data_IF_308028398737
#
_entry.id   IF_308028398737
#
_cell.length_a   1.000
_cell.length_b   1.000
_cell.length_c   1.000
_cell.angle_alpha   90.00
_cell.angle_beta   90.00
_cell.angle_gamma   90.00
#
_symmetry.space_group_name_H-M   'P 1'
#
loop_
_entity.id
_entity.type
_entity.pdbx_description
1 polymer ?
#
# COMPACT_ATOMS: atom_id res chain seq x y z
N UNK A 1 -14.38 13.22 -0.80
CA UNK A 1 -13.82 14.43 -1.31
C UNK A 1 -13.36 14.07 -2.54
N UNK A 2 -12.66 15.01 -3.70
CA UNK A 2 -12.11 14.75 -4.91
C UNK A 2 -11.06 16.02 -5.44
N UNK A 3 -9.74 15.15 -4.95
CA UNK A 3 -8.35 16.42 -5.09
C UNK A 3 -7.26 15.35 -6.39
N UNK A 4 -7.15 16.87 -6.91
CA UNK A 4 -5.60 16.09 -8.18
C UNK A 4 -4.88 17.25 -7.42
N UNK A 5 -3.36 16.92 -8.31
CA UNK A 5 -2.31 17.97 -8.46
C UNK A 5 -1.57 17.39 -9.70
N UNK A 6 -0.79 18.28 -10.00
CA UNK A 6 0.46 17.48 -10.67
C UNK A 6 1.70 18.32 -10.31
N UNK A 7 2.16 19.03 -9.46
CA UNK A 7 3.42 19.69 -9.25
C UNK A 7 3.98 19.05 -8.62
N UNK A 8 5.62 19.34 -8.78
CA UNK A 8 6.35 17.97 -8.42
C UNK A 8 6.94 18.17 -6.63
N UNK A 9 5.87 18.99 -5.92
CA UNK A 9 5.97 18.73 -4.15
C UNK A 9 4.60 18.55 -3.78
N UNK A 10 3.18 17.86 -5.04
CA UNK A 10 1.88 18.11 -4.18
C UNK A 10 1.72 17.49 -2.83
N UNK A 11 0.86 18.04 -2.19
CA UNK A 11 0.36 17.58 -0.77
C UNK A 11 -1.21 17.32 -0.50
N UNK A 12 -1.95 16.73 -0.39
CA UNK A 12 -3.20 16.39 -0.41
C UNK A 12 -3.37 15.88 0.21
N UNK A 13 -4.29 15.94 1.68
CA UNK A 13 -5.17 14.77 2.46
C UNK A 13 -6.33 15.63 2.24
N UNK A 14 -7.09 14.24 2.95
CA UNK A 14 -8.72 14.27 3.37
C UNK A 14 -9.42 13.34 4.27
N UNK A 15 -10.33 13.82 5.56
CA UNK A 15 -10.74 12.90 6.07
C UNK A 15 -12.08 12.49 5.54
N UNK A 16 -12.55 12.23 4.56
CA UNK A 16 -13.86 12.08 4.10
C UNK A 16 -13.96 10.89 3.32
N UNK A 17 -15.11 10.19 3.63
CA UNK A 17 -15.16 8.60 3.32
C UNK A 17 -15.25 8.63 2.14
N UNK A 18 -14.90 7.88 1.17
CA UNK A 18 -14.39 7.37 -0.36
C UNK A 18 -14.03 8.57 -0.93
N UNK A 19 -12.82 9.40 -0.16
CA UNK A 19 -12.02 10.34 -0.98
C UNK A 19 -11.19 9.85 -2.04
N UNK A 20 -11.17 10.70 -3.05
CA UNK A 20 -10.46 10.23 -4.20
C UNK A 20 -8.96 10.91 -4.23
N UNK A 21 -7.88 11.07 -4.35
CA UNK A 21 -6.59 11.33 -4.12
C UNK A 21 -5.52 11.25 -5.23
N UNK A 22 -5.40 11.93 -5.93
CA UNK A 22 -4.44 11.80 -7.03
C UNK A 22 -3.32 12.66 -7.02
N UNK A 23 -2.37 11.90 -7.54
CA UNK A 23 -1.30 13.38 -7.92
C UNK A 23 -0.50 12.49 -9.19
N UNK A 24 0.16 13.36 -10.27
CA UNK A 24 1.02 13.22 -10.99
C UNK A 24 2.67 13.74 -10.73
N UNK A 25 3.23 14.43 -9.63
CA UNK A 25 4.10 14.93 -9.51
C UNK A 25 4.66 13.89 -8.98
N UNK A 26 6.33 14.21 -8.74
CA UNK A 26 7.48 13.61 -8.04
C UNK A 26 7.18 14.06 -6.93
N UNK A 27 7.58 13.09 -5.62
CA UNK A 27 7.90 13.24 -4.08
C UNK A 27 6.45 13.88 -4.29
N UNK A 28 4.78 13.35 -4.42
CA UNK A 28 3.95 14.05 -3.73
C UNK A 28 3.42 13.17 -2.60
N UNK A 29 2.75 13.79 -2.03
CA UNK A 29 2.77 13.33 -0.44
C UNK A 29 0.63 13.25 -0.60
N UNK A 30 0.22 11.50 -0.06
CA UNK A 30 -1.11 12.06 -0.23
C UNK A 30 -1.64 11.54 1.26
N UNK A 31 -2.53 11.45 1.70
CA UNK A 31 -2.53 10.99 3.28
C UNK A 31 -4.28 11.10 2.80
N UNK A 32 -5.19 9.99 4.14
CA UNK A 32 -6.33 10.00 4.19
C UNK A 32 -6.59 9.27 5.42
N UNK A 33 -7.80 9.80 5.98
CA UNK A 33 -8.03 8.83 7.40
C UNK A 33 -9.47 8.52 7.05
N UNK A 34 -10.57 8.50 5.63
CA UNK A 34 -11.49 8.00 5.61
C UNK A 34 -11.67 6.94 5.29
N UNK A 35 -12.77 5.90 5.16
CA UNK A 35 -13.11 4.78 5.10
C UNK A 35 -13.00 4.70 3.51
N UNK A 36 -13.08 3.76 2.62
CA UNK A 36 -12.41 3.16 1.13
C UNK A 36 -12.03 4.00 0.86
N UNK A 37 -11.17 5.78 1.24
CA UNK A 37 -10.37 6.17 0.02
C UNK A 37 -9.11 5.40 -0.53
N UNK A 38 -9.38 6.46 -1.56
CA UNK A 38 -8.94 6.03 -3.01
C UNK A 38 -7.44 7.14 -3.17
N UNK A 39 -6.40 6.39 -3.09
CA UNK A 39 -5.10 7.16 -3.30
C UNK A 39 -4.22 6.77 -4.49
N UNK A 40 -3.88 7.50 -5.49
CA UNK A 40 -2.93 7.28 -6.70
C UNK A 40 -1.74 8.22 -6.84
N UNK A 41 -0.83 7.63 -7.42
CA UNK A 41 0.29 8.68 -7.23
C UNK A 41 0.86 7.94 -8.74
N UNK A 42 1.51 8.86 -9.44
CA UNK A 42 2.44 8.88 -10.97
C UNK A 42 3.73 8.85 -10.82
N UNK A 43 4.03 10.17 -10.15
CA UNK A 43 5.52 10.27 -9.69
C UNK A 43 5.91 9.49 -8.66
N UNK A 44 7.61 9.64 -9.30
CA UNK A 44 8.38 8.87 -8.55
C UNK A 44 8.64 9.57 -7.21
N UNK A 45 9.21 8.71 -6.07
CA UNK A 45 9.02 9.24 -4.66
C UNK A 45 7.96 8.79 -3.93
N UNK A 46 7.30 9.04 -4.40
CA UNK A 46 5.59 9.43 -3.68
C UNK A 46 5.56 8.47 -2.44
N UNK A 47 4.54 9.16 -1.40
CA UNK A 47 4.42 8.97 -0.57
C UNK A 47 3.17 8.87 0.00
N UNK A 48 2.27 7.59 -0.26
CA UNK A 48 0.77 7.30 0.08
C UNK A 48 0.90 6.72 1.77
N UNK A 49 -0.39 7.56 2.00
CA UNK A 49 -0.69 7.07 3.82
C UNK A 49 -2.33 6.75 3.90
N UNK A 50 -2.88 5.85 4.08
CA UNK A 50 -4.11 5.80 5.15
C UNK A 50 -4.78 5.44 6.28
N UNK A 51 -5.36 5.97 7.09
CA UNK A 51 -5.77 4.68 8.37
C UNK A 51 -7.39 4.18 8.28
N UNK A 52 -7.67 4.78 7.08
CA UNK A 52 -8.96 4.47 7.07
C UNK A 52 -9.23 2.89 6.52
N UNK A 53 -10.25 2.27 6.73
CA UNK A 53 -10.31 1.00 6.57
C UNK A 53 -10.89 1.07 4.96
N UNK A 54 -10.49 -0.43 4.21
CA UNK A 54 -10.95 -0.98 3.00
C UNK A 54 -9.90 0.32 1.88
N UNK A 55 -8.83 1.28 2.31
CA UNK A 55 -8.24 1.58 1.24
C UNK A 55 -7.70 1.48 0.75
N UNK A 56 -7.64 1.86 -0.32
CA UNK A 56 -7.05 1.46 -1.91
C UNK A 56 -5.61 2.40 -2.27
N UNK A 57 -4.43 2.16 -2.01
CA UNK A 57 -3.18 2.99 -2.31
C UNK A 57 -2.41 1.91 -3.49
N UNK A 58 -2.73 3.10 -4.51
CA UNK A 58 -1.95 2.46 -6.11
C UNK A 58 -0.49 3.72 -5.98
N UNK A 59 0.20 3.08 -6.34
CA UNK A 59 1.46 4.22 -7.37
C UNK A 59 2.31 3.16 -8.06
N UNK A 60 2.76 4.21 -9.28
CA UNK A 60 2.92 3.89 -10.38
C UNK A 60 4.45 4.21 -11.10
N UNK A 61 4.70 5.37 -9.94
CA UNK A 61 6.08 5.67 -9.68
C UNK A 61 7.63 4.78 -9.23
N UNK A 62 8.54 5.09 -9.49
CA UNK A 62 10.19 4.03 -9.01
C UNK A 62 9.84 5.13 -7.03
N UNK A 63 10.28 3.80 -6.11
CA UNK A 63 11.18 4.60 -5.21
C UNK A 63 9.46 5.08 -4.39
N UNK A 64 8.56 4.50 -4.66
CA UNK A 64 7.65 4.87 -4.03
C UNK A 64 6.91 4.32 -2.68
N UNK A 65 6.81 5.13 -1.41
CA UNK A 65 6.62 4.28 -0.04
C UNK A 65 4.43 4.11 0.30
N UNK A 66 4.55 3.26 -0.12
CA UNK A 66 2.55 2.92 0.46
C UNK A 66 2.70 2.20 1.85
N UNK A 67 1.90 3.19 2.90
CA UNK A 67 1.17 2.75 4.22
C UNK A 67 0.23 2.93 4.75
N UNK A 68 -0.50 1.99 5.17
CA UNK A 68 -2.03 1.46 5.83
C UNK A 68 -1.97 1.18 7.06
N UNK A 69 -2.62 1.58 7.98
CA UNK A 69 -3.30 1.15 9.11
C UNK A 69 -4.33 0.67 9.25
N UNK A 70 -5.25 1.06 8.13
CA UNK A 70 -6.66 0.48 8.44
C UNK A 70 -7.20 -1.01 7.69
N UNK A 71 -8.31 -1.38 8.38
CA UNK A 71 -8.21 -3.15 8.01
C UNK A 71 -8.64 -3.03 6.85
N UNK A 72 -8.71 -4.23 5.82
CA UNK A 72 -8.95 -4.74 4.39
C UNK A 72 -8.69 -3.80 3.39
N UNK A 73 -7.11 -3.10 3.79
CA UNK A 73 -6.71 -2.03 2.81
C UNK A 73 -5.83 -2.81 1.87
N UNK A 74 -5.77 -2.01 0.75
CA UNK A 74 -5.12 -3.08 -0.51
C UNK A 74 -3.77 -1.78 -1.14
N UNK A 75 -3.09 -2.35 -0.97
CA UNK A 75 -1.52 -1.78 -1.29
C UNK A 75 -0.91 -1.83 -2.68
N UNK A 76 -0.71 -1.44 -3.67
CA UNK A 76 0.12 -1.57 -5.11
C UNK A 76 0.38 -0.62 -5.52
N UNK A 77 1.92 -1.43 -6.11
CA UNK A 77 2.61 -0.74 -6.36
C UNK A 77 3.42 -1.24 -7.56
N UNK A 78 3.22 -0.31 -8.74
CA UNK A 78 3.63 -0.72 -10.01
C UNK A 78 4.98 -0.32 -10.67
N UNK A 79 5.84 0.50 -9.41
CA UNK A 79 7.11 0.87 -9.38
C UNK A 79 7.75 0.01 -8.89
N UNK A 80 9.30 0.48 -9.54
CA UNK A 80 10.49 -0.86 -8.63
C UNK A 80 10.74 0.11 -7.22
N UNK A 81 11.51 -0.83 -6.87
CA UNK A 81 12.43 -0.74 -5.67
C UNK A 81 11.56 0.60 -4.95
N UNK A 82 10.34 -0.15 -4.29
CA UNK A 82 9.49 0.67 -3.50
C UNK A 82 9.28 0.11 -2.35
N UNK A 83 8.74 0.94 -1.50
CA UNK A 83 8.43 0.11 0.06
C UNK A 83 6.88 0.15 0.45
N UNK A 84 6.33 -1.20 0.40
CA UNK A 84 4.91 -0.95 1.29
C UNK A 84 4.84 -1.73 2.42
N UNK A 85 4.16 -0.78 3.10
CA UNK A 85 3.74 -1.63 4.58
C UNK A 85 2.37 -1.57 5.15
N UNK A 86 2.00 -2.64 5.92
CA UNK A 86 0.54 -2.08 6.21
C UNK A 86 0.48 -2.99 7.98
N UNK A 87 -0.27 -2.06 8.70
CA UNK A 87 -0.12 -2.96 10.04
C UNK A 87 -1.36 -3.16 10.08
N UNK A 88 -2.68 -2.92 9.32
CA UNK A 88 -3.60 -3.41 9.12
C UNK A 88 -4.27 -4.88 9.40
N UNK A 89 -5.47 -5.18 9.87
CA UNK A 89 -6.50 -6.79 9.64
C UNK A 89 -5.93 -6.99 8.33
N UNK A 90 -6.51 -8.20 7.65
CA UNK A 90 -6.81 -8.51 6.59
C UNK A 90 -6.44 -7.68 5.30
N UNK A 91 -4.81 -7.37 5.66
CA UNK A 91 -4.54 -6.27 4.27
C UNK A 91 -3.71 -7.19 3.44
N UNK A 92 -3.84 -6.91 2.15
CA UNK A 92 -2.91 -7.40 1.20
C UNK A 92 -1.92 -6.26 0.50
N UNK A 93 -0.70 -6.82 0.03
CA UNK A 93 0.18 -5.61 -0.76
C UNK A 93 0.69 -6.60 -2.11
N UNK A 94 0.76 -5.82 -3.15
CA UNK A 94 1.80 -6.29 -4.21
C UNK A 94 2.43 -5.00 -4.99
N UNK A 95 3.44 -5.67 -5.29
CA UNK A 95 5.06 -4.90 -5.98
C UNK A 95 4.95 -5.50 -6.93
N UNK A 96 6.32 -4.51 -7.95
CA UNK A 96 7.13 -4.72 -8.77
C UNK A 96 8.50 -5.17 -8.51
N UNK A 97 9.33 -6.06 -8.99
CA UNK A 97 10.58 -6.37 -8.53
C UNK A 97 11.81 -5.43 -7.91
N UNK A 98 12.31 -5.60 -6.68
CA UNK A 98 12.76 -4.84 -5.68
C UNK A 98 11.89 -4.28 -4.76
N UNK A 99 10.81 -4.08 -4.85
CA UNK A 99 9.57 -3.53 -3.84
C UNK A 99 9.92 -4.49 -2.61
N UNK A 100 9.75 -3.94 -1.40
CA UNK A 100 9.77 -4.29 -0.24
C UNK A 100 8.07 -4.38 0.44
N UNK A 101 8.20 -5.42 1.04
CA UNK A 101 6.68 -5.27 2.03
C UNK A 101 7.01 -6.23 3.15
N UNK A 102 6.33 -5.32 4.11
CA UNK A 102 6.12 -5.69 5.31
C UNK A 102 4.50 -5.31 5.86
N UNK A 103 4.00 -6.99 5.91
CA UNK A 103 2.53 -6.86 6.07
C UNK A 103 2.46 -7.49 7.87
N UNK A 104 1.02 -6.85 8.64
CA UNK A 104 0.95 -7.30 9.93
C UNK A 104 0.50 -8.52 9.57
N UNK A 105 0.24 -9.60 10.84
CA UNK A 105 -0.08 -11.31 10.57
C UNK A 105 -1.32 -10.74 12.01
N UNK A 106 -2.61 -11.24 12.16
CA UNK A 106 -3.53 -10.85 13.25
C UNK A 106 -4.07 -12.39 13.70
N UNK A 107 -4.18 -12.87 15.12
CA UNK A 107 -5.08 -14.12 15.43
C UNK A 107 -5.93 -13.55 16.40
N UNK A 108 -7.17 -13.53 16.31
CA UNK A 108 -8.24 -12.94 17.21
C UNK A 108 -7.82 -11.46 17.68
N UNK A 109 -7.77 -11.19 16.23
CA UNK A 109 -7.48 -9.19 16.19
C UNK A 109 -6.64 -9.08 17.06
N UNK A 110 -5.98 -10.07 17.88
CA UNK A 110 -4.46 -9.39 17.83
C UNK A 110 -2.92 -9.59 17.26
N UNK A 111 -2.43 -8.91 17.11
CA UNK A 111 -1.31 -8.89 16.48
C UNK A 111 -0.49 -9.80 16.89
N UNK A 112 0.01 -10.42 15.51
CA UNK A 112 1.11 -11.55 16.50
C UNK A 112 2.83 -11.69 15.59
N UNK A 113 2.60 -10.51 14.96
CA UNK A 113 4.07 -10.45 14.06
C UNK A 113 3.61 -9.56 12.55
N UNK A 114 4.86 -9.83 12.08
CA UNK A 114 4.80 -9.47 10.46
C UNK A 114 5.17 -10.30 9.77
N UNK A 115 5.01 -10.57 8.52
CA UNK A 115 5.78 -10.94 7.50
C UNK A 115 6.53 -10.20 6.26
N UNK A 116 7.50 -9.68 6.25
CA UNK A 116 8.60 -9.56 4.99
C UNK A 116 9.32 -10.10 4.39
N UNK A 117 9.19 -9.10 3.18
CA UNK A 117 9.82 -9.70 2.19
C UNK A 117 10.33 -9.08 0.87
N UNK A 118 11.25 -9.22 0.00
CA UNK A 118 11.61 -8.05 -1.18
C UNK A 118 10.95 -9.22 -2.87
N UNK A 119 9.86 -8.48 -3.11
CA UNK A 119 9.53 -9.15 -4.58
C UNK A 119 10.66 -9.32 -5.51
N UNK A 120 10.69 -10.33 -5.91
CA UNK A 120 11.78 -10.56 -7.20
C UNK A 120 12.55 -11.34 -6.44
N UNK A 121 12.44 -11.74 -5.02
CA UNK A 121 13.44 -12.38 -4.11
C UNK A 121 12.76 -13.37 -3.43
N UNK A 122 13.49 -14.90 -3.25
CA UNK A 122 12.92 -15.91 -2.43
C UNK A 122 11.80 -16.42 -2.83
N UNK A 123 11.10 -16.30 -4.02
CA UNK A 123 10.10 -16.88 -4.26
C UNK A 123 8.89 -16.20 -4.39
N UNK A 124 8.88 -14.87 -4.40
CA UNK A 124 8.40 -13.48 -4.38
C UNK A 124 8.07 -13.10 -5.88
N UNK A 125 6.72 -13.42 -5.90
CA UNK A 125 6.39 -12.85 -7.80
C UNK A 125 5.90 -11.69 -7.52
N UNK A 126 6.62 -10.85 -9.07
CA UNK A 126 5.98 -9.34 -9.38
C UNK A 126 4.38 -9.56 -9.59
N UNK A 127 4.03 -8.44 -9.44
CA UNK A 127 2.76 -8.47 -9.52
C UNK A 127 1.08 -9.29 -8.94
N UNK A 128 1.67 -10.07 -7.99
CA UNK A 128 1.26 -10.80 -7.31
C UNK A 128 0.84 -10.35 -5.76
N UNK A 129 -0.18 -10.51 -5.12
CA UNK A 129 -1.00 -10.53 -3.61
C UNK A 129 -0.70 -11.01 -3.17
N UNK A 130 0.37 -10.62 -1.90
CA UNK A 130 0.38 -10.81 -0.63
C UNK A 130 -0.32 -10.99 0.59
N UNK A 131 -0.30 -12.05 1.45
CA UNK A 131 -1.00 -11.48 2.75
C UNK A 131 -0.11 -12.35 3.85
N UNK A 132 0.39 -11.48 4.73
CA UNK A 132 0.75 -12.25 6.11
C UNK A 132 -0.12 -13.70 6.74
N UNK A 133 0.44 -14.39 6.88
CA UNK A 133 0.36 -16.24 7.29
C UNK A 133 1.14 -16.93 7.51
N UNK A 134 1.06 -17.03 9.17
CA UNK A 134 2.28 -18.04 9.60
C UNK A 134 3.82 -18.08 9.46
N UNK A 135 4.04 -15.84 9.74
CA UNK A 135 5.20 -15.32 9.68
C UNK A 135 5.76 -15.19 8.23
N UNK A 136 4.87 -15.74 7.15
CA UNK A 136 5.40 -15.52 5.80
C UNK A 136 4.13 -14.97 5.20
N UNK A 137 4.86 -14.09 3.98
CA UNK A 137 4.33 -13.83 3.16
C UNK A 137 3.56 -15.02 1.86
N UNK A 138 2.33 -14.83 1.88
CA UNK A 138 1.57 -16.09 1.12
C UNK A 138 0.66 -15.38 -0.12
N UNK A 139 0.70 -15.93 -1.01
CA UNK A 139 -0.12 -15.51 -2.21
C UNK A 139 -1.35 -15.37 -2.12
N UNK A 140 -2.32 -14.63 -2.17
CA UNK A 140 -3.50 -14.74 -1.69
C UNK A 140 -4.71 -14.62 -2.87
N UNK A 141 -5.19 -16.11 -2.30
CA UNK A 141 -5.56 -16.84 -3.86
C UNK A 141 -4.86 -18.18 -4.22
N UNK A 142 -4.24 -18.56 -3.48
CA UNK A 142 -3.73 -19.82 -3.42
C UNK A 142 -4.43 -20.67 -2.07
N UNK A 143 -4.73 -21.55 -3.03
CA UNK A 143 -5.91 -22.39 -1.99
C UNK A 143 -4.64 -23.12 -0.78
N UNK A 144 -5.44 -23.38 0.29
CA UNK A 144 -4.86 -23.36 1.60
C UNK A 144 -4.52 -25.35 1.77
#
# INVERSE_FOLDING_TARGET
ARLASSGGYAQLASSGDYAQLASSGHYARLASSGDSARLASSGDYARLASSGDYAQLASSGHYARLASSGGSAQLASEGEYSVVASSGVNTRAKGRDGTWIALAEFKDRKCIGFATGCIGADGLKADTWYVARGGKLVEDGAAS
#
